data_IF_535294343225
#
_entry.id   IF_535294343225
#
_cell.length_a   1.000
_cell.length_b   1.000
_cell.length_c   1.000
_cell.angle_alpha   90.00
_cell.angle_beta   90.00
_cell.angle_gamma   90.00
#
_symmetry.space_group_name_H-M   'P 1'
#
loop_
_entity.id
_entity.type
_entity.pdbx_description
1 polymer ?
#
# COMPACT_ATOMS: atom_id res chain seq x y z
N UNK A 1 -24.29 -16.08 22.07
CA UNK A 1 -24.72 -17.62 22.12
C UNK A 1 -23.01 -18.27 22.78
N UNK A 2 -23.14 -19.22 23.61
CA UNK A 2 -21.79 -19.69 23.85
C UNK A 2 -21.23 -21.08 23.24
N UNK A 3 -20.01 -20.97 22.73
CA UNK A 3 -19.59 -21.70 21.77
C UNK A 3 -20.04 -23.70 22.39
N UNK A 4 -20.78 -24.12 21.60
CA UNK A 4 -21.50 -25.51 21.56
C UNK A 4 -19.93 -26.76 22.27
N UNK A 5 -18.86 -26.73 22.32
CA UNK A 5 -17.76 -27.64 22.65
C UNK A 5 -16.71 -27.33 23.94
N UNK A 6 -17.11 -26.58 24.67
CA UNK A 6 -16.20 -26.41 26.08
C UNK A 6 -14.79 -25.62 25.74
N UNK A 7 -14.32 -25.45 24.74
CA UNK A 7 -13.39 -24.72 24.52
C UNK A 7 -13.80 -23.27 24.43
N UNK A 8 -13.10 -22.62 25.50
CA UNK A 8 -13.69 -20.57 25.34
C UNK A 8 -12.14 -20.44 24.51
N UNK A 9 -12.08 -20.71 23.38
CA UNK A 9 -11.17 -19.84 22.23
C UNK A 9 -11.88 -18.04 22.35
N UNK A 10 -10.69 -17.34 23.18
CA UNK A 10 -11.13 -16.33 22.78
C UNK A 10 -11.53 -15.64 21.48
N UNK A 11 -12.49 -15.20 21.16
CA UNK A 11 -12.85 -14.97 19.99
C UNK A 11 -11.93 -13.52 19.83
N UNK A 12 -11.06 -13.06 19.25
CA UNK A 12 -10.08 -11.82 18.77
C UNK A 12 -11.36 -11.06 17.63
N UNK A 13 -12.46 -10.23 17.93
CA UNK A 13 -12.79 -8.86 16.92
C UNK A 13 -12.25 -7.99 17.57
N UNK A 14 -12.63 -7.01 16.56
CA UNK A 14 -12.06 -5.79 16.80
C UNK A 14 -12.92 -5.14 17.69
N UNK A 15 -12.10 -4.09 18.78
CA UNK A 15 -12.91 -3.28 19.44
C UNK A 15 -13.31 -1.83 18.29
N UNK A 16 -14.13 -1.42 19.04
CA UNK A 16 -14.46 0.07 18.36
C UNK A 16 -13.27 0.74 17.78
N UNK A 17 -12.22 1.27 18.29
CA UNK A 17 -11.20 1.40 18.17
C UNK A 17 -10.08 1.15 16.88
N UNK A 18 -10.04 -0.35 17.39
CA UNK A 18 -9.25 -1.33 16.36
C UNK A 18 -10.58 -1.39 14.76
N UNK A 19 -11.59 -0.98 14.84
CA UNK A 19 -12.57 -1.28 13.32
C UNK A 19 -12.12 0.55 13.00
N UNK A 20 -11.52 1.32 13.74
CA UNK A 20 -11.67 2.72 13.33
C UNK A 20 -10.43 2.57 12.00
N UNK A 21 -9.61 1.70 12.54
CA UNK A 21 -7.86 1.27 11.72
C UNK A 21 -8.80 0.76 10.32
N UNK A 22 -9.53 0.60 10.22
CA UNK A 22 -10.30 -0.22 8.88
C UNK A 22 -10.18 0.76 7.63
N UNK A 23 -11.13 1.79 7.69
CA UNK A 23 -11.43 3.04 6.49
C UNK A 23 -9.52 3.12 6.54
N UNK A 24 -8.98 3.87 6.87
CA UNK A 24 -8.24 4.22 6.91
C UNK A 24 -6.85 3.42 6.17
N UNK A 25 -6.77 1.87 7.17
CA UNK A 25 -6.09 0.86 6.40
C UNK A 25 -6.36 0.67 4.87
N UNK A 26 -7.96 0.46 5.03
CA UNK A 26 -8.16 -0.03 3.56
C UNK A 26 -7.90 1.34 2.49
N UNK A 27 -7.73 2.45 2.95
CA UNK A 27 -7.42 3.76 2.13
C UNK A 27 -6.07 3.47 1.17
N UNK A 28 -4.92 3.39 2.32
CA UNK A 28 -3.61 2.91 1.93
C UNK A 28 -3.23 1.79 1.03
N UNK A 29 -3.94 0.35 1.27
CA UNK A 29 -4.29 -0.63 0.37
C UNK A 29 -5.20 -0.46 -0.80
N UNK A 30 -5.99 0.45 -1.54
CA UNK A 30 -6.19 1.03 -1.89
C UNK A 30 -5.20 1.65 -2.87
N UNK A 31 -5.18 2.52 -2.14
CA UNK A 31 -3.95 3.59 -3.10
C UNK A 31 -2.54 2.91 -3.72
N UNK A 32 -2.26 1.78 -3.04
CA UNK A 32 -1.18 0.64 -3.29
C UNK A 32 -1.80 0.26 -4.48
N UNK A 33 -2.58 -0.44 -4.44
CA UNK A 33 -3.57 -1.28 -5.83
C UNK A 33 -3.92 -0.50 -7.26
N UNK A 34 -3.94 0.98 -6.62
CA UNK A 34 -4.29 1.74 -7.86
C UNK A 34 -2.99 2.62 -8.76
N UNK A 35 -1.91 2.52 -7.54
CA UNK A 35 -0.48 2.59 -8.33
C UNK A 35 -0.33 1.56 -9.00
N UNK A 36 -0.33 0.37 -8.38
CA UNK A 36 0.04 -1.05 -9.37
C UNK A 36 -0.50 -0.62 -10.59
N UNK A 37 -2.00 -0.87 -10.52
CA UNK A 37 -2.79 -0.20 -11.98
C UNK A 37 -2.10 0.67 -13.04
N UNK A 38 -2.09 1.85 -12.65
CA UNK A 38 -1.62 3.21 -13.29
C UNK A 38 -0.01 2.53 -13.64
N UNK A 39 0.49 2.21 -12.92
CA UNK A 39 2.05 1.79 -13.31
C UNK A 39 2.07 0.51 -14.92
N UNK A 40 1.03 0.00 -14.29
CA UNK A 40 1.03 -1.20 -15.77
C UNK A 40 0.61 -0.43 -16.81
N UNK A 41 -0.48 0.27 -16.80
CA UNK A 41 -0.72 1.04 -17.70
C UNK A 41 0.05 1.38 -18.52
N UNK A 42 1.07 2.63 -17.76
CA UNK A 42 1.82 3.28 -18.18
C UNK A 42 3.14 2.49 -19.23
N UNK A 43 2.95 1.31 -18.56
CA UNK A 43 4.26 0.13 -19.46
C UNK A 43 3.25 -0.13 -20.34
N UNK A 44 2.56 -0.71 -20.32
CA UNK A 44 1.57 -1.06 -21.40
C UNK A 44 1.65 -0.37 -22.48
N UNK A 45 1.22 0.92 -22.56
CA UNK A 45 0.76 2.11 -23.59
C UNK A 45 2.33 2.51 -24.05
N UNK A 46 3.24 2.94 -22.90
CA UNK A 46 4.53 3.65 -23.41
C UNK A 46 5.89 3.06 -23.32
N UNK A 47 5.46 1.15 -22.88
CA UNK A 47 6.95 0.75 -22.14
C UNK A 47 7.25 0.39 -23.80
N UNK A 48 8.67 0.76 -23.54
CA UNK A 48 9.65 0.30 -25.20
C UNK A 48 10.76 -0.70 -24.60
N UNK A 49 11.79 -1.19 -25.31
CA UNK A 49 12.98 -1.99 -24.88
C UNK A 49 13.47 -2.18 -26.42
N UNK A 50 13.58 -0.41 -26.65
CA UNK A 50 15.09 -0.10 -27.53
C UNK A 50 16.11 -0.38 -27.16
N UNK A 51 16.43 0.20 -26.13
CA UNK A 51 17.80 0.27 -25.95
C UNK A 51 18.45 0.13 -24.39
N UNK A 52 19.37 -0.20 -23.91
CA UNK A 52 20.08 -0.25 -22.47
C UNK A 52 19.19 0.22 -21.70
N UNK A 53 18.84 1.59 -21.40
CA UNK A 53 18.71 2.38 -20.58
C UNK A 53 17.34 2.01 -20.61
N UNK A 54 16.14 2.11 -21.39
CA UNK A 54 14.71 1.68 -21.14
C UNK A 54 14.54 0.12 -20.83
N UNK A 55 15.11 -0.75 -21.06
CA UNK A 55 15.34 -1.90 -20.44
C UNK A 55 15.72 -2.02 -18.99
N UNK A 56 16.74 -0.85 -18.39
CA UNK A 56 16.96 -1.00 -17.16
C UNK A 56 16.21 -0.54 -15.88
N UNK A 57 14.98 0.38 -17.17
CA UNK A 57 14.39 1.44 -16.47
C UNK A 57 12.96 0.00 -15.97
N UNK A 58 12.69 -0.44 -17.14
CA UNK A 58 11.42 -2.06 -16.83
C UNK A 58 12.10 -3.02 -15.85
N UNK A 59 13.07 -3.04 -15.87
CA UNK A 59 13.91 -3.98 -14.56
C UNK A 59 13.60 -3.31 -13.30
N UNK A 60 14.03 -2.41 -13.31
CA UNK A 60 13.52 -1.11 -12.15
C UNK A 60 12.65 -1.47 -11.18
N UNK A 61 11.49 -1.16 -12.58
CA UNK A 61 9.87 -1.61 -12.02
C UNK A 61 9.25 -3.00 -11.71
N UNK A 62 10.18 -3.93 -12.45
CA UNK A 62 9.72 -5.14 -12.28
C UNK A 62 9.97 -5.78 -10.97
N UNK A 63 11.46 -5.53 -10.54
CA UNK A 63 12.08 -5.46 -9.13
C UNK A 63 10.84 -5.22 -8.37
N UNK A 64 10.71 -3.76 -8.20
CA UNK A 64 9.53 -3.53 -6.97
C UNK A 64 8.29 -4.10 -7.07
N UNK A 65 7.66 -4.14 -8.58
CA UNK A 65 6.73 -5.36 -8.35
C UNK A 65 6.66 -6.84 -8.01
N UNK A 66 8.11 -7.37 -8.29
CA UNK A 66 8.55 -8.51 -7.39
C UNK A 66 8.24 -9.05 -6.30
N UNK A 67 8.26 -7.76 -5.38
CA UNK A 67 8.12 -8.07 -3.60
C UNK A 67 6.57 -6.99 -3.23
N UNK A 68 6.17 -6.61 -4.41
CA UNK A 68 4.70 -5.61 -3.63
C UNK A 68 4.09 -6.40 -2.58
N UNK A 69 3.44 -7.88 -3.45
CA UNK A 69 2.66 -8.21 -2.59
C UNK A 69 2.35 -8.68 -1.42
N UNK A 70 3.83 -8.81 -0.71
CA UNK A 70 4.53 -9.16 0.56
C UNK A 70 4.42 -7.45 1.62
N UNK A 71 4.73 -6.61 1.01
CA UNK A 71 4.46 -5.34 1.53
C UNK A 71 2.66 -5.26 1.51
N UNK A 72 2.10 -5.75 1.01
CA UNK A 72 0.41 -5.90 1.28
C UNK A 72 0.04 -6.66 2.12
N UNK A 73 0.90 -7.95 2.00
CA UNK A 73 0.08 -9.07 2.97
C UNK A 73 0.70 -8.66 4.38
N UNK A 74 1.69 -8.25 4.55
CA UNK A 74 2.80 -7.93 6.48
C UNK A 74 1.39 -6.58 6.33
N UNK A 75 1.12 -6.12 5.64
CA UNK A 75 0.38 -4.44 6.61
C UNK A 75 -1.14 -5.14 6.46
N UNK A 76 -1.52 -5.96 5.63
CA UNK A 76 -3.08 -6.20 5.95
C UNK A 76 -3.15 -7.16 6.73
N UNK A 77 -2.16 -7.66 7.28
CA UNK A 77 -2.26 -8.83 8.96
C UNK A 77 -2.03 -8.07 9.81
N UNK A 78 -1.88 -6.99 10.08
CA UNK A 78 -1.59 -6.33 11.53
C UNK A 78 -2.84 -5.47 11.51
N UNK A 79 -3.70 -5.23 10.56
CA UNK A 79 -5.33 -5.11 10.88
C UNK A 79 -5.86 -6.31 11.33
N UNK A 80 -5.69 -7.34 11.55
CA UNK A 80 -6.32 -8.84 12.13
C UNK A 80 -6.15 -8.24 13.51
N UNK A 81 -7.21 -8.92 14.54
CA UNK A 81 -6.99 -8.71 15.70
C UNK A 81 -6.15 -10.21 16.33
N UNK A 82 -5.72 -9.75 17.29
CA UNK A 82 -5.29 -8.70 18.56
C UNK A 82 -4.45 -7.39 17.63
N UNK A 83 -4.91 -6.37 17.51
CA UNK A 83 -4.41 -5.29 16.63
C UNK A 83 -3.17 -4.74 17.58
N UNK A 84 -2.20 -4.40 16.87
CA UNK A 84 -0.68 -3.68 17.55
C UNK A 84 -0.65 -2.70 16.95
N UNK A 85 -0.87 -1.33 17.53
CA UNK A 85 -0.40 -0.48 16.83
C UNK A 85 0.95 0.10 16.36
N UNK A 86 1.49 -0.67 17.35
CA UNK A 86 3.40 -0.45 16.61
C UNK A 86 3.30 -1.27 15.37
N UNK A 87 2.37 -2.01 15.30
CA UNK A 87 3.09 -2.98 13.99
C UNK A 87 2.23 -2.25 12.78
N UNK A 88 0.82 -1.90 13.31
CA UNK A 88 0.13 -0.86 11.95
C UNK A 88 0.69 0.37 11.50
N UNK A 89 1.05 0.82 12.81
CA UNK A 89 2.30 1.96 12.05
C UNK A 89 3.48 1.45 11.52
N UNK A 90 4.47 0.67 11.52
CA UNK A 90 5.38 0.51 10.93
C UNK A 90 5.30 -0.07 9.74
N UNK A 91 4.18 -1.46 9.58
CA UNK A 91 3.97 -1.97 8.52
C UNK A 91 3.06 -0.94 6.92
N UNK A 92 2.49 0.21 8.35
CA UNK A 92 2.15 0.90 7.55
C UNK A 92 3.04 1.94 6.64
N UNK A 93 3.86 2.08 7.30
CA UNK A 93 5.06 3.03 6.95
C UNK A 93 6.00 2.50 5.43
N UNK A 94 6.13 1.00 5.48
CA UNK A 94 7.16 0.28 4.92
C UNK A 94 5.60 0.32 3.68
N UNK A 95 5.01 -0.05 3.81
CA UNK A 95 3.75 0.04 2.62
C UNK A 95 4.18 1.42 1.67
N UNK A 96 3.88 2.27 2.47
CA UNK A 96 4.09 3.92 2.15
C UNK A 96 5.12 3.60 1.38
N UNK A 97 6.10 3.13 1.84
CA UNK A 97 7.90 3.67 1.20
C UNK A 97 7.40 3.25 0.27
N UNK A 98 6.99 1.82 -0.20
CA UNK A 98 7.46 0.94 -1.07
C UNK A 98 6.42 1.55 -2.51
N UNK A 99 5.04 2.12 -2.08
CA UNK A 99 4.28 3.09 -3.02
C UNK A 99 5.34 4.51 -3.59
N UNK A 100 5.55 4.91 -2.86
CA UNK A 100 6.55 6.24 -2.92
C UNK A 100 7.43 6.08 -3.92
N UNK A 101 8.13 5.12 -3.75
CA UNK A 101 9.98 4.57 -4.06
C UNK A 101 9.33 3.83 -5.89
N UNK A 102 7.99 3.24 -5.84
CA UNK A 102 7.55 3.14 -7.02
C UNK A 102 6.83 3.74 -7.91
N UNK A 103 6.23 5.41 -7.46
CA UNK A 103 5.76 6.24 -8.27
C UNK A 103 7.14 7.65 -8.54
N UNK A 104 8.36 7.21 -7.76
CA UNK A 104 9.73 7.91 -7.95
C UNK A 104 9.94 7.09 -9.11
N UNK A 105 10.43 5.68 -8.93
CA UNK A 105 10.66 5.30 -10.28
C UNK A 105 10.14 5.15 -11.49
N UNK A 106 8.45 4.93 -11.56
CA UNK A 106 8.08 5.63 -12.49
C UNK A 106 8.31 7.39 -13.52
N UNK A 107 8.24 8.40 -12.66
CA UNK A 107 8.71 9.29 -12.85
C UNK A 107 10.13 9.36 -13.56
N UNK A 108 11.13 8.74 -13.14
CA UNK A 108 11.91 8.86 -13.87
C UNK A 108 12.50 7.96 -14.76
N UNK A 109 11.08 7.51 -15.25
CA UNK A 109 11.31 6.39 -16.72
C UNK A 109 10.56 7.32 -17.97
N UNK A 110 11.01 6.40 -19.32
CA UNK A 110 10.62 6.62 -20.69
C UNK A 110 9.45 6.13 -20.32
N UNK A 111 8.46 5.59 -19.59
CA UNK A 111 7.27 5.50 -19.92
C UNK A 111 6.20 5.87 -18.90
N UNK A 112 6.39 7.02 -18.24
CA UNK A 112 6.18 8.00 -17.91
C UNK A 112 6.07 9.80 -18.91
N UNK A 113 4.46 9.45 -18.95
CA UNK A 113 4.16 10.62 -20.26
C UNK A 113 3.43 11.73 -19.03
N UNK A 114 4.39 12.55 -19.68
CA UNK A 114 4.22 14.43 -18.45
C UNK A 114 2.99 14.96 -19.12
N UNK A 115 2.49 14.42 -21.12
CA UNK A 115 1.27 15.13 -21.23
C UNK A 115 0.09 14.59 -21.19
N UNK A 116 0.07 13.68 -20.30
CA UNK A 116 -1.23 13.11 -19.48
C UNK A 116 -1.29 13.29 -18.01
N UNK A 117 -2.72 13.06 -17.24
CA UNK A 117 -2.77 13.21 -15.99
C UNK A 117 -1.64 13.24 -15.12
N UNK A 118 -1.76 13.78 -14.07
CA UNK A 118 -0.26 14.18 -12.96
C UNK A 118 -0.95 13.53 -11.79
N UNK A 119 -1.33 11.98 -12.46
CA UNK A 119 -1.63 11.06 -11.37
C UNK A 119 -0.62 10.18 -10.50
N UNK A 120 0.82 10.73 -10.81
CA UNK A 120 1.55 10.41 -9.92
C UNK A 120 1.71 11.25 -8.72
N UNK A 121 1.99 12.43 -9.05
CA UNK A 121 2.05 13.57 -7.93
C UNK A 121 0.29 13.36 -7.30
N UNK A 122 -1.01 13.02 -7.70
CA UNK A 122 -2.21 12.71 -7.47
C UNK A 122 -1.78 11.64 -6.34
N UNK A 123 -1.04 10.18 -6.56
CA UNK A 123 -0.68 9.29 -5.62
C UNK A 123 -0.12 9.25 -4.54
N UNK A 124 0.94 10.14 -4.60
CA UNK A 124 1.88 10.02 -3.86
C UNK A 124 0.96 11.12 -2.58
N UNK A 125 -0.06 12.39 -2.80
CA UNK A 125 -0.44 13.10 -2.24
C UNK A 125 -1.57 12.10 -1.38
N UNK A 126 -2.16 11.33 -1.79
CA UNK A 126 -3.07 10.48 -1.68
C UNK A 126 -2.52 9.02 -0.77
N UNK A 127 -1.14 9.00 -1.06
CA UNK A 127 -0.61 7.53 -0.02
C UNK A 127 0.04 7.85 1.44
N UNK A 128 0.27 9.53 1.30
CA UNK A 128 0.78 10.36 2.53
C UNK A 128 -0.25 10.57 3.09
N UNK A 129 -1.97 11.26 2.65
CA UNK A 129 -2.57 11.12 3.45
C UNK A 129 -3.11 10.54 4.15
N UNK A 130 -3.22 9.40 3.19
CA UNK A 130 -3.99 7.55 4.18
C UNK A 130 -3.19 7.47 5.39
N UNK A 131 -1.89 7.45 4.99
CA UNK A 131 -1.11 7.08 6.25
C UNK A 131 -1.51 7.40 7.39
N UNK A 132 -0.83 9.52 7.42
CA UNK A 132 -1.34 10.12 8.04
C UNK A 132 -2.92 10.28 9.22
N UNK A 133 -3.95 9.61 8.09
CA UNK A 133 -5.18 9.03 8.96
C UNK A 133 -5.25 8.00 10.15
N UNK A 134 -4.14 6.82 9.30
CA UNK A 134 -3.88 5.83 9.96
C UNK A 134 -3.62 6.12 11.48
N UNK A 135 -2.10 6.97 11.15
CA UNK A 135 -1.54 7.28 12.43
C UNK A 135 -2.49 8.11 13.66
N UNK A 136 -3.23 8.71 13.14
CA UNK A 136 -4.13 9.79 13.63
C UNK A 136 -5.25 8.94 14.21
N UNK A 137 -5.52 7.82 13.52
CA UNK A 137 -6.59 6.84 14.44
C UNK A 137 -5.87 5.49 15.49
N UNK A 138 -4.50 5.59 14.83
CA UNK A 138 -3.73 4.84 16.09
C UNK A 138 -3.65 5.61 17.61
N UNK A 139 -3.21 6.98 17.27
CA UNK A 139 -3.38 8.43 18.66
C UNK A 139 -4.92 8.05 19.63
N UNK A 140 -5.92 7.45 18.89
CA UNK A 140 -6.95 7.44 19.57
C UNK A 140 -7.01 6.09 20.42
N UNK A 141 -5.92 5.27 20.22
CA UNK A 141 -5.90 3.64 20.43
C UNK A 141 -5.32 3.79 22.44
N UNK A 142 -4.55 4.95 22.79
CA UNK A 142 -4.29 5.62 24.27
C UNK A 142 -5.21 6.49 24.79
#
# INVERSE_FOLDING_TARGET
MPARNGLNQPRFTWSLQERALLNPGIGLANTFQITMRKVIAAVDIYGRCINRQENEELDKIADLFRVSSSFMDDFVTTLYPPVTAAAVQEYGATLKAHVLKMLDATRDSHFHNTDEEDWVNFLEHAIEHNYQNLLSRIDDLY
#
